data_IF_698850906632
#
_entry.id   IF_698850906632
#
_cell.length_a   1.000
_cell.length_b   1.000
_cell.length_c   1.000
_cell.angle_alpha   90.00
_cell.angle_beta   90.00
_cell.angle_gamma   90.00
#
_symmetry.space_group_name_H-M   'P 1'
#
loop_
_entity.id
_entity.type
_entity.pdbx_description
1 polymer ?
#
# COMPACT_ATOMS: atom_id res chain seq x y z
N UNK A 1 8.32 -4.42 -8.78
CA UNK A 1 7.12 -4.41 -7.23
C UNK A 1 6.55 -5.26 -6.53
N UNK A 2 6.10 -6.49 -7.05
CA UNK A 2 5.19 -7.37 -6.20
C UNK A 2 6.77 -7.70 -5.37
N UNK A 3 6.29 -7.68 -3.59
CA UNK A 3 7.05 -8.50 -2.79
C UNK A 3 7.57 -7.15 -2.54
N UNK A 4 7.48 -5.67 -2.52
CA UNK A 4 8.01 -4.56 -2.18
C UNK A 4 7.33 -4.19 -0.88
N UNK A 5 8.33 -3.71 -0.45
CA UNK A 5 7.57 -2.66 1.44
C UNK A 5 7.27 -1.47 1.21
N UNK A 6 6.25 -1.15 1.11
CA UNK A 6 5.61 0.28 0.81
C UNK A 6 5.14 1.11 2.17
N UNK A 7 5.29 2.49 2.48
CA UNK A 7 5.27 3.21 3.62
C UNK A 7 3.68 3.61 3.78
N UNK A 8 2.65 3.52 4.15
CA UNK A 8 1.53 4.32 4.44
C UNK A 8 1.48 5.26 4.61
N UNK A 9 0.98 6.42 3.52
CA UNK A 9 0.96 7.62 4.16
C UNK A 9 -0.09 8.51 4.13
N UNK A 10 -1.40 7.21 3.47
CA UNK A 10 -2.91 7.70 3.76
C UNK A 10 -3.88 6.51 3.86
N UNK A 11 -4.95 6.57 4.40
CA UNK A 11 -5.24 5.21 4.41
C UNK A 11 -7.12 5.81 4.29
N UNK A 12 -7.94 5.16 3.84
CA UNK A 12 -9.02 5.69 4.28
C UNK A 12 -10.01 3.85 4.03
N UNK A 13 -10.34 3.46 4.96
CA UNK A 13 -10.78 2.13 4.88
C UNK A 13 -10.35 0.98 4.24
N UNK A 14 -10.32 0.78 2.88
CA UNK A 14 -9.77 -0.05 1.99
C UNK A 14 -8.75 0.21 1.14
N UNK A 15 -8.72 1.86 0.81
CA UNK A 15 -7.93 2.62 -0.08
C UNK A 15 -7.31 3.10 0.80
N UNK A 16 -6.12 4.12 -0.06
CA UNK A 16 -5.36 4.90 0.59
C UNK A 16 -4.27 5.05 -0.30
N UNK A 17 -3.04 5.90 0.02
CA UNK A 17 -2.18 6.15 -0.85
C UNK A 17 -0.63 5.63 0.11
N UNK A 18 0.40 5.27 -0.90
CA UNK A 18 1.58 4.81 -0.28
C UNK A 18 2.41 5.71 -0.89
N UNK A 19 3.74 5.55 0.07
CA UNK A 19 5.23 6.06 -0.86
C UNK A 19 6.46 5.30 -1.38
N UNK A 20 6.35 5.60 -2.62
CA UNK A 20 7.22 4.57 -3.28
C UNK A 20 8.52 5.47 -3.84
N UNK A 21 9.67 5.55 -3.38
CA UNK A 21 10.85 6.22 -3.84
C UNK A 21 10.13 8.05 -3.95
N UNK A 22 10.07 8.74 -3.16
CA UNK A 22 9.18 9.53 -3.17
C UNK A 22 8.13 10.42 -4.13
N UNK A 23 7.37 9.08 -4.29
CA UNK A 23 6.02 9.14 -4.80
C UNK A 23 5.10 8.76 -4.33
N UNK A 24 4.12 9.27 -4.33
CA UNK A 24 2.61 9.15 -3.76
C UNK A 24 1.91 8.17 -5.00
N UNK A 25 1.48 6.69 -4.63
CA UNK A 25 0.68 5.83 -5.39
C UNK A 25 -0.59 5.24 -5.04
N UNK A 26 -1.44 5.48 -5.45
CA UNK A 26 -3.02 4.97 -4.95
C UNK A 26 -2.97 3.82 -4.65
N UNK A 27 -3.39 2.97 -3.45
CA UNK A 27 -3.47 1.58 -3.20
C UNK A 27 -4.94 0.98 -2.89
N UNK A 28 -5.09 -0.53 -2.45
CA UNK A 28 -6.13 -0.80 -2.07
C UNK A 28 -5.32 -1.90 -1.25
N UNK A 29 -6.06 -2.44 -0.31
CA UNK A 29 -5.97 -3.44 0.58
C UNK A 29 -7.31 -3.99 1.16
N UNK A 30 -7.36 -5.43 0.97
CA UNK A 30 -8.73 -5.90 2.04
C UNK A 30 -9.10 -5.41 3.40
N UNK A 31 -8.08 -5.10 3.79
CA UNK A 31 -8.50 -4.76 5.35
C UNK A 31 -7.37 -3.37 5.73
N UNK A 32 -8.43 -2.74 6.47
CA UNK A 32 -7.38 -1.47 7.08
C UNK A 32 -5.90 -1.11 7.14
N UNK A 33 -5.43 -0.56 6.85
CA UNK A 33 -3.71 -0.21 7.06
C UNK A 33 -3.24 0.76 8.12
N UNK A 34 -2.96 0.79 8.86
CA UNK A 34 -2.73 2.30 9.81
C UNK A 34 -1.58 3.02 9.37
N UNK A 35 -2.02 4.32 9.34
CA UNK A 35 -1.15 5.15 8.72
C UNK A 35 0.18 5.37 9.31
N UNK A 36 1.27 5.48 8.63
CA UNK A 36 2.37 5.49 8.77
C UNK A 36 2.92 3.92 9.09
N UNK A 37 2.52 2.92 9.17
CA UNK A 37 2.77 1.30 9.46
C UNK A 37 3.29 1.27 7.65
N UNK A 38 3.11 -0.25 7.71
CA UNK A 38 4.40 -0.59 6.18
C UNK A 38 3.04 -1.86 5.52
N UNK A 39 3.46 -2.09 4.26
CA UNK A 39 2.64 -3.17 3.82
C UNK A 39 3.36 -3.57 2.52
N UNK A 40 3.18 -4.95 1.84
CA UNK A 40 3.78 -5.81 1.32
C UNK A 40 2.71 -4.82 -0.33
N UNK A 41 3.29 -4.93 -1.42
CA UNK A 41 2.42 -5.12 -2.56
C UNK A 41 2.27 -6.30 -3.47
N UNK A 42 1.28 -6.81 -3.54
CA UNK A 42 0.73 -7.98 -4.17
C UNK A 42 0.74 -8.20 -5.19
N UNK A 43 0.61 -7.23 -5.99
CA UNK A 43 0.05 -6.99 -7.58
C UNK A 43 -0.01 -5.69 -7.69
N UNK A 44 -0.46 -5.62 -8.95
CA UNK A 44 -1.09 -4.32 -9.74
C UNK A 44 -2.24 -3.91 -10.44
N UNK A 45 -2.89 -3.67 -10.45
CA UNK A 45 -4.36 -3.24 -11.65
C UNK A 45 -4.46 -1.90 -12.00
N UNK A 46 -4.27 -1.89 -12.99
CA UNK A 46 -3.79 -0.22 -13.85
C UNK A 46 -2.86 0.39 -13.09
N UNK A 47 -3.35 1.61 -12.20
CA UNK A 47 -2.57 2.77 -11.38
C UNK A 47 -3.17 2.62 -10.19
N UNK A 48 -3.02 1.49 -9.90
CA UNK A 48 -3.58 1.35 -8.26
C UNK A 48 -2.73 0.05 -7.85
N UNK A 49 -1.73 0.01 -6.64
CA UNK A 49 -1.53 -0.84 -5.92
C UNK A 49 -2.27 -2.02 -5.06
N UNK A 50 -2.25 -3.20 -5.15
CA UNK A 50 -2.97 -4.00 -4.51
C UNK A 50 -2.12 -4.50 -3.21
N UNK A 51 -2.01 -4.45 -2.17
CA UNK A 51 -1.56 -4.65 -0.85
C UNK A 51 -2.01 -5.57 -0.12
N UNK A 52 -0.89 -6.07 0.71
CA UNK A 52 -1.47 -7.18 1.90
C UNK A 52 -0.46 -6.35 3.11
N UNK A 53 -1.48 -6.74 4.31
CA UNK A 53 -0.47 -6.27 5.58
C UNK A 53 1.44 -6.95 5.87
N UNK A 54 1.77 -5.92 6.22
CA UNK A 54 2.94 -6.85 6.17
C UNK A 54 3.50 -7.06 7.78
N UNK A 55 3.74 -8.26 7.30
CA UNK A 55 3.75 -9.77 8.84
C UNK A 55 5.79 -9.38 8.92
N UNK A 56 6.04 -9.43 10.33
CA UNK A 56 7.44 -9.69 10.80
C UNK A 56 7.41 -11.27 10.89
#
# INVERSE_FOLDING_TARGET
MIGKVVEIRRWDKTEGQVLINGELWSAECEVPLPVGGKALVRGIEGLTLKLKPYEN
#
